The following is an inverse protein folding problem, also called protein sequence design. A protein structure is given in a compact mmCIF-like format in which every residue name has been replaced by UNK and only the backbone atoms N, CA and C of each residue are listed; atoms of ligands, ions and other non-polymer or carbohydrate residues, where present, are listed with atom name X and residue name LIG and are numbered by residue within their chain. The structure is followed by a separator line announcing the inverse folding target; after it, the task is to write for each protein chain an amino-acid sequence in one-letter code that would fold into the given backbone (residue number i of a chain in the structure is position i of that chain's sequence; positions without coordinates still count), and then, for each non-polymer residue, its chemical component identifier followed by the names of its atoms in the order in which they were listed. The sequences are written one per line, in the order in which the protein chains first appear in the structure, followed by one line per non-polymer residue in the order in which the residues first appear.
data_IF_049234950418
#
_entry.id   IF_049234950418
#
_cell.length_a   1.000
_cell.length_b   1.000
_cell.length_c   1.000
_cell.angle_alpha   90.00
_cell.angle_beta   90.00
_cell.angle_gamma   90.00
#
_symmetry.space_group_name_H-M   'P 1'
#
loop_
_entity.id
_entity.type
_entity.pdbx_description
1 polymer ?
#
# COMPACT_ATOMS: atom_id res chain seq x y z
N UNK A 1 -81.90 -32.44 -4.59
CA UNK A 1 -80.88 -31.95 -6.30
C UNK A 1 -79.68 -32.68 -5.58
N UNK A 2 -78.97 -33.25 -6.49
CA UNK A 2 -77.98 -33.82 -6.18
C UNK A 2 -76.39 -33.17 -6.98
N UNK A 3 -75.28 -32.77 -6.25
CA UNK A 3 -73.88 -32.66 -7.28
C UNK A 3 -73.03 -32.14 -6.30
N UNK A 4 -71.90 -32.95 -5.29
CA UNK A 4 -70.97 -33.28 -6.13
C UNK A 4 -69.94 -31.76 -6.43
N UNK A 5 -68.49 -31.66 -6.45
CA UNK A 5 -67.38 -32.77 -5.89
C UNK A 5 -66.20 -31.74 -5.34
N UNK A 6 -65.27 -32.76 -4.24
CA UNK A 6 -63.95 -32.52 -4.04
C UNK A 6 -63.49 -31.57 -4.77
N UNK A 7 -62.12 -31.26 -3.66
CA UNK A 7 -60.71 -30.70 -3.62
C UNK A 7 -60.04 -30.70 -2.74
N UNK A 8 -59.18 -31.55 -1.82
CA UNK A 8 -57.81 -31.20 -1.57
C UNK A 8 -56.64 -30.51 -2.65
N UNK A 9 -56.22 -29.40 -2.23
CA UNK A 9 -54.92 -29.05 -2.48
C UNK A 9 -54.02 -28.77 -1.49
N UNK A 10 -52.84 -29.86 -0.94
CA UNK A 10 -51.87 -29.63 -1.33
C UNK A 10 -50.43 -28.99 -2.20
N UNK A 11 -49.78 -28.29 -1.53
CA UNK A 11 -49.35 -27.59 -3.23
C UNK A 11 -47.87 -26.62 -2.34
N UNK A 12 -47.01 -26.93 -1.73
CA UNK A 12 -45.92 -26.46 -1.94
C UNK A 12 -44.96 -25.28 -2.22
N UNK A 13 -44.13 -24.72 -0.74
CA UNK A 13 -43.51 -23.86 -0.25
C UNK A 13 -42.18 -23.92 -1.57
N UNK A 14 -42.22 -23.68 -2.25
CA UNK A 14 -40.79 -23.44 -3.02
C UNK A 14 -40.04 -22.31 -2.02
N UNK A 15 -39.22 -23.04 -1.61
CA UNK A 15 -38.18 -22.57 -1.13
C UNK A 15 -36.99 -21.44 -2.05
N UNK A 16 -36.97 -20.61 -2.39
CA UNK A 16 -35.89 -20.08 -3.33
C UNK A 16 -34.38 -19.70 -2.32
N UNK A 17 -33.95 -21.28 -3.18
CA UNK A 17 -32.72 -21.14 -2.10
C UNK A 17 -31.66 -20.57 -3.76
N UNK A 18 -31.21 -18.66 -3.23
CA UNK A 18 -30.66 -18.62 -4.15
C UNK A 18 -29.06 -18.83 -4.02
N UNK A 19 -27.95 -18.65 -4.88
CA UNK A 19 -27.09 -19.26 -4.72
C UNK A 19 -26.09 -18.64 -4.13
N UNK A 20 -25.34 -18.53 -2.94
CA UNK A 20 -24.48 -17.79 -1.97
C UNK A 20 -22.97 -17.67 -2.25
N UNK A 21 -23.14 -17.83 -3.91
CA UNK A 21 -21.62 -17.88 -4.54
C UNK A 21 -20.97 -16.80 -4.90
N UNK A 22 -21.35 -15.78 -5.11
CA UNK A 22 -21.03 -14.28 -6.04
C UNK A 22 -19.98 -13.60 -5.32
N UNK A 23 -19.61 -13.72 -3.58
CA UNK A 23 -19.52 -12.53 -2.87
C UNK A 23 -17.76 -12.74 -2.77
N UNK A 24 -16.90 -14.24 -3.01
CA UNK A 24 -15.75 -14.25 -2.65
C UNK A 24 -14.37 -13.63 -3.57
N UNK A 25 -15.16 -13.45 -5.06
CA UNK A 25 -14.05 -12.58 -5.88
C UNK A 25 -13.49 -11.51 -6.16
N UNK A 26 -14.11 -10.40 -5.04
CA UNK A 26 -13.60 -9.24 -5.09
C UNK A 26 -12.31 -8.63 -4.37
N UNK A 27 -12.15 -9.56 -3.20
CA UNK A 27 -11.12 -9.48 -2.31
C UNK A 27 -9.51 -9.59 -2.85
N UNK A 28 -9.83 -10.88 -3.42
CA UNK A 28 -8.47 -11.35 -4.30
C UNK A 28 -7.79 -10.31 -5.69
N UNK A 29 -8.99 -10.18 -6.03
CA UNK A 29 -8.82 -8.87 -7.09
C UNK A 29 -8.31 -7.81 -7.13
N UNK A 30 -8.73 -7.29 -5.71
CA UNK A 30 -7.79 -5.63 -5.51
C UNK A 30 -6.26 -6.30 -4.50
N UNK A 31 -6.24 -7.40 -4.17
CA UNK A 31 -5.16 -7.33 -3.77
C UNK A 31 -3.73 -7.98 -5.00
N UNK A 32 -4.05 -8.48 -5.50
CA UNK A 32 -3.83 -9.07 -7.25
C UNK A 32 -3.14 -7.54 -7.27
N UNK A 33 -3.32 -6.13 -8.05
CA UNK A 33 -3.61 -5.17 -8.42
C UNK A 33 -2.99 -4.40 -7.51
N UNK A 34 -2.86 -4.36 -6.22
CA UNK A 34 -2.26 -3.29 -5.80
C UNK A 34 -0.78 -3.10 -5.91
N UNK A 35 -0.52 -2.33 -5.62
CA UNK A 35 0.93 -1.68 -5.80
C UNK A 35 1.22 -0.24 -4.70
N UNK A 36 2.72 -0.08 -4.72
CA UNK A 36 2.83 0.65 -4.13
C UNK A 36 3.98 1.47 -4.78
N UNK A 37 3.54 3.14 -4.93
CA UNK A 37 3.65 3.85 -5.43
C UNK A 37 4.28 5.01 -4.54
N UNK A 38 5.44 5.87 -5.23
CA UNK A 38 5.84 6.89 -4.96
C UNK A 38 5.71 8.30 -6.01
N UNK A 39 5.29 9.43 -5.63
CA UNK A 39 5.36 10.68 -6.82
C UNK A 39 6.64 10.86 -7.19
N UNK A 40 6.78 11.27 -8.39
CA UNK A 40 8.49 11.55 -8.93
C UNK A 40 8.07 13.45 -9.54
N UNK A 41 7.15 13.73 -9.33
CA UNK A 41 6.60 15.07 -9.60
C UNK A 41 5.43 15.89 -9.60
N UNK A 42 5.11 16.88 -9.22
CA UNK A 42 3.64 17.83 -9.57
C UNK A 42 3.54 17.68 -10.82
N UNK A 43 1.97 17.54 -11.30
CA UNK A 43 1.62 18.12 -13.00
C UNK A 43 1.47 19.99 -12.66
N UNK A 44 2.85 20.71 -12.98
CA UNK A 44 2.07 22.17 -13.35
C UNK A 44 1.87 22.57 -14.65
N UNK A 45 1.25 22.30 -15.63
CA UNK A 45 0.66 22.17 -16.63
C UNK A 45 -0.86 23.15 -16.66
N UNK A 46 -0.48 24.57 -17.08
CA UNK A 46 -2.09 25.03 -17.13
C UNK A 46 -3.24 24.51 -18.16
N UNK A 47 -3.80 23.84 -18.46
CA UNK A 47 -5.00 22.98 -18.76
C UNK A 47 -5.71 22.76 -18.04
N UNK A 48 -6.95 22.63 -19.12
CA UNK A 48 -8.46 21.86 -18.14
C UNK A 48 -7.97 20.52 -17.69
N UNK A 49 -9.11 20.56 -16.22
CA UNK A 49 -8.88 19.56 -16.11
C UNK A 49 -9.69 18.35 -16.32
N UNK A 50 -9.36 16.67 -16.56
CA UNK A 50 -8.20 16.19 -16.53
C UNK A 50 -7.13 16.28 -16.64
N UNK A 51 -7.03 16.51 -17.94
CA UNK A 51 -6.04 16.50 -18.59
C UNK A 51 -4.18 17.16 -17.88
N UNK A 52 -4.60 18.20 -17.00
CA UNK A 52 -3.47 18.26 -16.25
C UNK A 52 -3.98 18.60 -14.96
N UNK A 53 -2.75 19.23 -13.93
CA UNK A 53 -2.93 19.12 -12.56
C UNK A 53 -2.60 17.45 -11.91
N UNK A 54 -3.07 17.28 -10.03
CA UNK A 54 -1.90 16.36 -9.79
C UNK A 54 -1.05 15.87 -9.80
N UNK A 55 -0.78 14.63 -10.18
CA UNK A 55 0.85 13.87 -9.92
C UNK A 55 1.63 12.92 -11.07
N UNK A 56 2.43 12.60 -11.23
CA UNK A 56 3.26 11.61 -11.98
C UNK A 56 3.35 10.90 -10.68
N UNK A 57 2.96 9.51 -10.96
CA UNK A 57 2.96 8.62 -9.89
C UNK A 57 4.01 7.36 -10.52
N UNK A 58 5.34 6.69 -9.94
CA UNK A 58 5.68 5.42 -10.29
C UNK A 58 5.89 4.26 -9.12
N UNK A 59 5.29 2.91 -10.08
CA UNK A 59 5.24 2.01 -9.09
C UNK A 59 6.91 1.58 -8.38
N UNK A 60 7.55 1.68 -7.37
CA UNK A 60 8.70 0.94 -6.63
C UNK A 60 9.30 0.33 -7.02
N UNK A 61 10.25 0.43 -7.38
CA UNK A 61 10.68 -1.07 -8.01
C UNK A 61 10.84 -1.36 -9.01
N UNK A 62 9.72 -0.54 -10.18
CA UNK A 62 9.36 -1.31 -11.38
C UNK A 62 9.91 -0.06 -12.60
N UNK A 63 10.76 -1.17 -13.16
CA UNK A 63 11.23 -0.30 -14.38
C UNK A 63 10.26 0.40 -15.54
N UNK A 64 8.86 0.32 -15.44
CA UNK A 64 7.41 0.26 -15.62
C UNK A 64 6.25 0.41 -15.06
N UNK A 65 5.38 1.34 -14.93
CA UNK A 65 4.47 1.29 -14.03
C UNK A 65 3.09 1.38 -15.06
N UNK A 66 2.21 0.39 -14.60
CA UNK A 66 1.00 0.20 -15.39
C UNK A 66 -0.17 1.64 -14.81
N UNK A 67 -0.43 2.32 -15.90
CA UNK A 67 -1.36 3.19 -15.64
C UNK A 67 -2.88 2.76 -15.95
N UNK A 68 -3.73 3.72 -15.25
CA UNK A 68 -5.41 2.95 -15.33
C UNK A 68 -5.71 2.86 -16.93
N UNK A 69 -5.23 3.65 -17.46
CA UNK A 69 -6.13 2.65 -19.08
C UNK A 69 -5.11 1.47 -19.53
N UNK A 70 -4.24 0.82 -18.66
CA UNK A 70 -3.74 -0.49 -19.09
C UNK A 70 -2.49 -0.28 -19.14
N UNK A 71 -1.85 0.77 -20.25
CA UNK A 71 -0.40 1.39 -20.69
C UNK A 71 0.57 1.12 -19.09
N UNK A 72 1.91 0.75 -20.11
CA UNK A 72 2.98 0.61 -19.28
C UNK A 72 3.90 1.95 -19.65
N UNK A 73 4.27 2.81 -18.80
CA UNK A 73 4.46 4.31 -18.67
C UNK A 73 5.96 4.02 -17.58
N UNK A 74 6.80 4.93 -18.15
CA UNK A 74 8.13 5.27 -16.97
C UNK A 74 7.51 6.02 -15.44
N UNK A 75 6.21 6.50 -15.64
CA UNK A 75 5.53 7.49 -14.65
C UNK A 75 4.13 7.25 -15.60
N UNK A 76 2.63 7.53 -14.18
CA UNK A 76 1.90 7.50 -14.90
C UNK A 76 1.01 9.06 -14.19
N UNK A 77 0.25 9.76 -15.18
CA UNK A 77 -0.24 11.27 -14.85
C UNK A 77 -1.55 10.75 -14.00
N UNK A 78 -1.77 11.43 -12.96
CA UNK A 78 -2.61 11.23 -12.09
C UNK A 78 -3.47 12.40 -11.69
N UNK A 79 -4.56 12.73 -11.93
CA UNK A 79 -4.98 13.83 -11.83
C UNK A 79 -5.54 13.76 -10.29
N UNK A 80 -5.53 12.69 -10.05
CA UNK A 80 -6.55 12.78 -8.74
C UNK A 80 -6.05 11.72 -7.45
N UNK A 81 -5.35 11.89 -6.59
CA UNK A 81 -5.29 10.94 -5.53
C UNK A 81 -6.00 10.78 -4.59
N UNK A 82 -7.08 9.68 -4.69
CA UNK A 82 -8.09 9.56 -3.62
C UNK A 82 -7.68 8.62 -2.62
N UNK A 83 -7.62 10.12 -1.11
CA UNK A 83 -7.75 9.13 0.08
C UNK A 83 -8.73 9.24 0.75
N UNK A 84 -9.90 9.01 0.47
CA UNK A 84 -10.99 9.22 0.87
C UNK A 84 -11.23 7.67 1.61
N UNK A 85 -10.32 6.93 2.17
CA UNK A 85 -10.09 5.92 2.84
C UNK A 85 -11.15 6.24 4.28
N UNK A 86 -11.60 5.06 4.60
CA UNK A 86 -12.31 5.00 6.26
C UNK A 86 -11.37 4.87 7.11
N UNK A 87 -11.42 5.91 8.10
CA UNK A 87 -10.71 5.30 9.37
C UNK A 87 -9.12 7.12 9.23
N UNK A 88 -9.00 7.58 8.24
CA UNK A 88 -8.15 8.66 8.31
C UNK A 88 -9.08 9.94 8.92
N UNK A 89 -8.41 10.79 9.88
CA UNK A 89 -8.78 12.20 10.11
C UNK A 89 -8.86 13.27 8.99
N UNK A 90 -8.81 14.37 9.01
CA UNK A 90 -8.90 15.45 8.07
C UNK A 90 -6.96 15.86 8.03
N UNK A 91 -6.63 16.08 9.41
CA UNK A 91 -4.74 15.83 9.52
C UNK A 91 -4.19 14.88 9.39
N UNK A 92 -4.58 13.54 9.18
CA UNK A 92 -3.93 12.59 8.88
C UNK A 92 -4.32 12.74 6.97
N UNK A 93 -5.01 12.98 6.44
CA UNK A 93 -5.30 13.11 4.59
C UNK A 93 -4.49 14.59 4.33
N UNK A 94 -4.70 15.64 5.18
CA UNK A 94 -3.48 16.92 4.86
C UNK A 94 -1.87 16.09 4.84
N UNK A 95 -1.91 15.77 6.07
CA UNK A 95 -0.12 15.13 6.18
C UNK A 95 0.34 14.54 5.33
N UNK A 96 -0.75 13.58 5.09
CA UNK A 96 -0.31 12.15 3.71
C UNK A 96 -0.13 13.03 2.42
N UNK A 97 -1.15 14.19 2.07
CA UNK A 97 -1.33 14.56 0.77
C UNK A 97 0.00 15.66 0.66
N UNK A 98 0.45 16.55 1.82
CA UNK A 98 1.80 17.38 1.74
C UNK A 98 2.82 16.45 1.57
N UNK A 99 2.99 15.22 1.79
CA UNK A 99 4.35 14.74 1.96
C UNK A 99 4.45 13.81 0.87
N UNK A 100 3.17 13.31 0.39
CA UNK A 100 3.12 12.63 -0.93
C UNK A 100 3.21 13.75 -1.85
N UNK A 101 3.01 14.71 -2.05
CA UNK A 101 3.09 15.64 -2.82
C UNK A 101 5.02 16.01 -2.96
N UNK A 102 5.56 16.01 -2.15
CA UNK A 102 6.75 16.15 -1.83
C UNK A 102 8.19 15.19 -2.12
N UNK A 103 7.18 13.81 -2.68
CA UNK A 103 7.89 12.51 -2.38
C UNK A 103 8.24 12.07 -1.38
N UNK A 104 7.74 12.39 -0.39
CA UNK A 104 8.08 12.07 0.91
C UNK A 104 6.94 10.68 1.89
N UNK A 105 6.14 10.17 0.65
CA UNK A 105 5.22 9.55 1.29
C UNK A 105 4.70 8.49 -0.04
N UNK A 106 4.68 6.90 0.55
CA UNK A 106 4.04 6.07 -0.49
C UNK A 106 2.79 5.61 -0.78
N UNK A 107 1.90 5.61 -1.25
CA UNK A 107 0.75 5.14 -1.46
C UNK A 107 0.74 3.68 -2.18
N UNK A 108 0.08 2.72 -1.18
CA UNK A 108 -0.22 1.21 -1.37
C UNK A 108 -1.67 1.72 -2.19
N UNK A 109 -2.03 0.87 -3.74
CA UNK A 109 -3.20 1.00 -4.42
C UNK A 109 -3.51 0.71 -5.55
N UNK A 110 -4.34 1.16 -6.13
CA UNK A 110 -5.04 0.62 -7.45
C UNK A 110 -5.04 2.31 -8.13
N UNK A 111 -4.42 1.88 -9.18
CA UNK A 111 -4.53 3.21 -10.28
C UNK A 111 -6.05 2.55 -11.51
N UNK A 112 -7.04 3.28 -11.38
CA UNK A 112 -7.72 3.04 -12.34
C UNK A 112 -8.57 4.51 -12.57
N UNK A 113 -9.10 4.26 -13.71
CA UNK A 113 -9.96 5.40 -14.52
C UNK A 113 -11.47 5.17 -13.58
N UNK A 114 -12.09 6.41 -12.92
CA UNK A 114 -13.16 6.70 -11.99
C UNK A 114 -14.20 7.99 -13.10
N UNK A 115 -15.50 7.36 -13.18
CA UNK A 115 -15.95 8.27 -13.45
C UNK A 115 -16.05 9.62 -12.44
N UNK A 116 -16.51 10.25 -12.63
CA UNK A 116 -16.79 11.60 -11.61
C UNK A 116 -18.46 11.68 -12.08
N UNK A 117 -19.21 11.47 -10.66
CA UNK A 117 -20.35 11.17 -10.71
C UNK A 117 -21.20 12.62 -11.04
N UNK A 118 -20.63 13.54 -10.72
CA UNK A 118 -21.48 14.94 -10.88
C UNK A 118 -21.46 15.21 -11.82
N UNK A 119 -19.64 15.10 -13.00
CA UNK A 119 -19.64 15.81 -14.60
C UNK A 119 -19.65 14.90 -15.70
N UNK A 120 -19.97 13.07 -14.99
CA UNK A 120 -19.89 12.13 -16.09
C UNK A 120 -18.40 12.07 -16.86
N UNK A 121 -17.23 12.65 -16.20
CA UNK A 121 -15.74 12.80 -16.76
C UNK A 121 -15.26 11.65 -16.37
N UNK A 122 -15.00 10.77 -16.83
CA UNK A 122 -13.81 9.85 -16.94
C UNK A 122 -12.13 10.58 -16.50
N UNK A 123 -12.01 9.95 -14.84
CA UNK A 123 -10.49 10.53 -14.72
C UNK A 123 -9.13 8.92 -13.84
N UNK A 124 -8.38 9.32 -14.43
CA UNK A 124 -7.09 8.37 -13.62
C UNK A 124 -7.37 8.97 -12.63
N UNK A 125 -7.45 7.63 -11.45
CA UNK A 125 -7.21 8.21 -9.81
C UNK A 125 -6.14 6.98 -9.41
N UNK A 126 -5.24 8.07 -8.63
CA UNK A 126 -4.82 7.01 -7.84
C UNK A 126 -5.84 6.52 -6.46
N UNK A 127 -6.44 5.42 -6.17
CA UNK A 127 -7.03 5.18 -5.35
C UNK A 127 -6.39 4.67 -3.99
N UNK A 128 -6.13 5.17 -3.04
CA UNK A 128 -5.35 4.81 -2.01
C UNK A 128 -6.00 3.89 -1.32
N UNK A 129 -5.29 2.66 -1.23
CA UNK A 129 -5.19 1.73 -0.29
C UNK A 129 -4.32 1.39 1.35
N UNK A 130 -3.68 2.01 1.49
CA UNK A 130 -2.99 2.34 3.08
C UNK A 130 -1.64 3.67 2.10
N UNK A 131 -1.24 4.61 3.29
CA UNK A 131 -0.36 5.77 3.24
C UNK A 131 0.80 5.35 4.20
N UNK A 132 1.92 5.84 3.66
CA UNK A 132 2.82 5.99 4.76
C UNK A 132 3.95 6.99 4.72
N UNK A 133 3.85 7.34 5.61
CA UNK A 133 4.85 8.91 5.64
C UNK A 133 6.22 8.60 5.88
N UNK A 134 6.92 9.38 5.17
CA UNK A 134 8.30 9.42 5.35
C UNK A 134 8.73 10.05 6.83
N UNK A 135 10.18 9.46 7.42
CA UNK A 135 9.97 9.62 8.40
C UNK A 135 11.67 10.64 8.65
N UNK A 136 12.51 10.55 7.88
CA UNK A 136 13.60 11.11 7.72
C UNK A 136 13.72 12.21 6.75
N UNK A 137 12.98 12.40 5.93
CA UNK A 137 12.45 13.21 5.02
C UNK A 137 13.81 13.43 3.56
N UNK A 138 14.77 12.44 3.53
CA UNK A 138 15.55 11.67 2.79
C UNK A 138 15.16 11.44 1.71
N UNK A 139 16.01 11.83 0.41
CA UNK A 139 15.37 11.34 -1.07
C UNK A 139 15.89 9.66 -0.72
N UNK A 140 14.90 8.61 -0.87
CA UNK A 140 15.04 7.27 -1.02
C UNK A 140 16.09 6.85 -2.13
N UNK A 141 17.40 6.08 -1.62
CA UNK A 141 18.28 5.52 -2.64
C UNK A 141 17.88 3.48 -2.21
N UNK A 142 18.27 3.30 -3.35
CA UNK A 142 18.47 1.89 -3.45
C UNK A 142 16.94 0.90 -3.64
N UNK A 143 16.83 -0.31 -3.19
CA UNK A 143 15.43 -0.68 -3.46
C UNK A 143 13.84 -0.52 -2.12
N UNK A 144 13.04 -0.51 -2.35
CA UNK A 144 11.95 -0.63 -1.74
C UNK A 144 11.61 -1.82 -1.26
N UNK A 145 11.24 -1.81 0.56
CA UNK A 145 10.98 -3.32 1.17
C UNK A 145 9.81 -2.69 1.90
N UNK A 146 9.26 -3.83 2.20
CA UNK A 146 7.89 -3.93 3.36
C UNK A 146 8.86 -4.77 4.49
N UNK A 147 9.00 -4.51 5.46
CA UNK A 147 9.71 -4.97 6.80
C UNK A 147 8.68 -5.26 8.38
N UNK A 148 8.88 -6.39 8.46
CA UNK A 148 7.89 -6.84 9.83
C UNK A 148 8.62 -7.77 10.69
N UNK A 149 8.43 -7.89 11.58
CA UNK A 149 8.94 -8.72 12.66
C UNK A 149 8.80 -9.92 11.96
N UNK A 150 10.09 -11.43 12.36
CA UNK A 150 9.77 -12.61 11.82
C UNK A 150 8.63 -13.65 13.30
N UNK A 151 8.83 -13.16 14.32
CA UNK A 151 8.45 -13.86 15.34
C UNK A 151 9.64 -14.65 16.04
N UNK A 152 10.71 -14.35 15.68
CA UNK A 152 11.92 -15.28 15.61
C UNK A 152 12.49 -14.21 16.93
N UNK A 153 12.57 -15.00 18.31
CA UNK A 153 13.50 -14.42 19.70
C UNK A 153 14.85 -14.65 19.44
N UNK A 154 16.07 -13.85 19.21
CA UNK A 154 17.44 -14.16 19.07
C UNK A 154 18.52 -14.05 20.07
N UNK A 155 18.70 -15.57 19.97
CA UNK A 155 19.71 -15.86 20.99
C UNK A 155 20.70 -15.50 21.19
N UNK A 156 21.64 -15.88 19.64
CA UNK A 156 22.97 -15.61 19.33
C UNK A 156 22.99 -14.78 17.68
N UNK A 157 23.73 -13.58 18.15
CA UNK A 157 23.66 -12.56 17.07
C UNK A 157 24.51 -13.42 15.85
N UNK A 158 24.23 -12.98 14.55
CA UNK A 158 23.14 -12.73 13.92
C UNK A 158 22.10 -13.45 13.78
N UNK A 159 20.55 -13.12 13.46
CA UNK A 159 19.39 -13.70 14.02
C UNK A 159 18.73 -13.31 13.25
N UNK A 160 17.52 -13.93 11.97
CA UNK A 160 17.16 -13.55 10.60
C UNK A 160 15.81 -13.01 11.39
N UNK A 161 15.51 -12.02 12.87
CA UNK A 161 14.65 -11.73 13.19
C UNK A 161 13.22 -11.05 12.10
N UNK A 162 13.80 -10.41 10.84
CA UNK A 162 13.11 -9.44 10.08
C UNK A 162 12.70 -10.21 9.08
N UNK A 163 10.96 -10.21 8.89
CA UNK A 163 10.91 -10.28 7.29
C UNK A 163 10.59 -9.13 6.16
N UNK A 164 11.57 -9.40 5.11
CA UNK A 164 11.43 -8.52 4.15
C UNK A 164 10.87 -9.10 3.39
N UNK A 165 10.12 -8.40 2.30
CA UNK A 165 9.53 -7.87 1.30
C UNK A 165 9.86 -7.15 0.20
N UNK A 166 10.37 -7.23 -0.57
CA UNK A 166 10.51 -6.46 -2.03
C UNK A 166 9.53 -6.01 -2.53
N UNK A 167 8.55 -4.81 -2.42
CA UNK A 167 7.65 -4.02 -2.76
C UNK A 167 7.43 -4.04 -4.38
N UNK A 168 6.61 -4.33 -4.52
CA UNK A 168 5.83 -4.67 -5.99
C UNK A 168 6.56 -5.93 -7.06
N UNK A 169 6.95 -6.86 -5.85
CA UNK A 169 7.68 -7.58 -6.60
C UNK A 169 7.65 -9.22 -5.24
N UNK A 170 7.14 -10.04 -5.72
CA UNK A 170 6.83 -11.76 -4.68
C UNK A 170 8.10 -12.19 -4.24
N UNK A 171 9.60 -11.51 -4.33
CA UNK A 171 11.09 -12.14 -3.33
C UNK A 171 10.36 -11.04 -2.08
N UNK A 172 10.77 -12.28 -0.89
CA UNK A 172 10.85 -12.61 0.15
C UNK A 172 11.92 -13.37 1.25
N UNK A 173 12.29 -12.79 1.76
CA UNK A 173 13.41 -13.50 2.34
C UNK A 173 13.53 -13.10 4.08
N UNK A 174 14.31 -13.28 5.11
CA UNK A 174 14.60 -13.14 6.38
C UNK A 174 15.90 -12.63 6.33
N UNK A 175 15.97 -11.34 7.52
CA UNK A 175 17.50 -10.52 7.16
C UNK A 175 17.83 -10.42 8.99
N UNK A 176 18.70 -10.23 9.30
CA UNK A 176 19.31 -10.02 10.62
C UNK A 176 19.23 -8.80 11.74
N UNK A 177 19.23 -7.91 10.44
CA UNK A 177 19.20 -6.06 11.07
C UNK A 177 18.44 -5.41 10.32
N UNK A 178 18.42 -4.40 10.75
CA UNK A 178 17.41 -2.96 10.43
C UNK A 178 18.48 -1.97 11.05
N UNK A 179 18.87 -0.73 10.01
CA UNK A 179 19.49 0.00 10.62
C UNK A 179 18.82 1.49 9.69
N UNK A 180 17.51 2.06 10.85
CA UNK A 180 16.98 3.11 10.18
C UNK A 180 17.74 4.54 10.80
N UNK A 181 18.51 4.44 11.44
CA UNK A 181 19.33 5.58 11.78
C UNK A 181 20.35 6.14 11.08
N UNK A 182 20.98 5.25 9.95
CA UNK A 182 21.60 5.89 8.56
C UNK A 182 20.66 6.53 7.56
N UNK A 183 19.21 6.83 8.04
CA UNK A 183 18.46 7.26 6.94
C UNK A 183 19.15 9.27 7.51
N UNK A 184 19.41 9.11 8.62
CA UNK A 184 18.83 10.92 8.99
C UNK A 184 17.73 11.10 10.06
N UNK A 185 16.78 10.01 10.25
CA UNK A 185 15.98 10.21 11.29
C UNK A 185 16.22 10.48 12.66
N UNK A 186 15.57 10.94 13.50
CA UNK A 186 16.02 11.56 14.96
C UNK A 186 15.27 10.02 15.69
N UNK A 187 16.49 10.45 17.03
CA UNK A 187 16.19 9.34 17.71
C UNK A 187 14.46 8.74 18.23
N UNK A 188 14.00 9.41 18.02
CA UNK A 188 12.46 9.03 18.35
C UNK A 188 11.78 8.66 16.93
N UNK A 189 12.05 9.14 16.37
CA UNK A 189 11.64 8.97 14.54
C UNK A 189 12.52 7.36 14.41
N UNK A 190 13.35 6.82 14.75
CA UNK A 190 14.41 5.62 14.82
C UNK A 190 13.36 4.44 15.66
N UNK A 191 13.29 5.23 17.12
CA UNK A 191 12.19 4.11 17.60
C UNK A 191 11.12 4.13 17.49
N UNK A 192 9.82 4.87 17.28
CA UNK A 192 8.65 4.48 16.42
C UNK A 192 8.76 3.25 15.39
N UNK A 193 9.77 4.02 14.46
CA UNK A 193 10.55 2.51 13.49
C UNK A 193 10.29 1.10 14.10
N UNK A 194 11.14 0.96 14.83
CA UNK A 194 11.51 0.11 15.48
C UNK A 194 10.54 -0.96 16.07
N UNK A 195 9.60 0.35 16.78
CA UNK A 195 8.25 -0.18 17.51
C UNK A 195 7.38 -0.93 16.30
N UNK A 196 7.24 0.04 15.14
CA UNK A 196 6.33 -0.10 13.88
C UNK A 196 6.65 -1.80 13.44
N UNK A 197 7.64 -2.23 13.58
CA UNK A 197 8.30 -3.60 13.44
C UNK A 197 7.23 -4.62 13.61
N UNK A 198 7.02 -4.59 14.92
CA UNK A 198 5.92 -5.63 15.73
C UNK A 198 5.11 -4.89 15.92
N UNK A 199 4.35 -4.28 15.08
CA UNK A 199 2.60 -3.96 15.09
C UNK A 199 2.42 -4.02 13.62
N UNK A 200 2.21 -2.68 12.57
CA UNK A 200 1.66 -2.34 11.41
C UNK A 200 2.62 -3.10 10.18
N UNK A 201 4.02 -3.20 10.78
CA UNK A 201 5.22 -2.79 10.15
C UNK A 201 5.51 -1.82 9.83
N UNK A 202 6.81 -1.75 8.67
CA UNK A 202 6.91 -0.02 8.10
C UNK A 202 7.24 -0.65 6.68
N UNK A 203 7.48 0.30 5.84
CA UNK A 203 8.63 0.45 4.65
C UNK A 203 9.89 0.83 4.72
N UNK A 204 10.94 0.93 3.64
CA UNK A 204 11.89 1.51 3.82
C UNK A 204 12.80 1.14 2.77
N UNK A 205 13.30 2.34 2.01
CA UNK A 205 14.43 2.46 0.84
C UNK A 205 15.45 2.30 1.49
N UNK A 206 16.70 0.97 0.59
CA UNK A 206 17.61 1.21 1.16
C UNK A 206 18.89 -0.12 0.76
N UNK A 207 19.73 -0.22 1.13
CA UNK A 207 21.05 -1.34 0.37
C UNK A 207 21.41 -2.29 1.51
N UNK A 208 21.78 -3.37 1.38
CA UNK A 208 21.97 -4.49 2.45
C UNK A 208 23.80 -4.55 2.64
N UNK A 209 24.38 -4.89 4.09
CA UNK A 209 25.32 -4.79 4.04
C UNK A 209 25.38 -6.37 5.02
N UNK A 210 26.31 -6.91 4.64
CA UNK A 210 26.60 -8.27 5.39
C UNK A 210 27.08 -7.80 7.15
N UNK A 211 26.60 -8.35 7.89
CA UNK A 211 26.91 -8.17 9.39
C UNK A 211 27.32 -9.60 9.83
N UNK A 212 28.45 -9.74 10.79
CA UNK A 212 29.03 -10.88 11.31
C UNK A 212 28.83 -10.86 13.51
N UNK A 213 28.73 -12.12 13.73
CA UNK A 213 28.46 -12.45 15.04
C UNK A 213 29.31 -13.80 15.28
N UNK A 214 28.77 -14.10 16.57
CA UNK A 214 28.89 -15.34 16.90
C UNK A 214 28.11 -16.63 16.47
N UNK A 215 27.00 -16.30 15.70
CA UNK A 215 26.44 -16.74 14.65
C UNK A 215 26.49 -16.94 13.34
N UNK A 216 27.72 -16.66 12.83
CA UNK A 216 28.69 -16.65 11.57
C UNK A 216 27.94 -15.10 11.12
N UNK A 217 27.15 -15.19 9.90
CA UNK A 217 26.66 -13.56 9.10
C UNK A 217 25.59 -13.85 8.78
N UNK A 218 24.99 -12.37 8.74
CA UNK A 218 23.73 -12.15 8.22
C UNK A 218 23.43 -10.93 7.53
N UNK A 219 22.22 -10.60 6.84
CA UNK A 219 22.20 -9.64 6.05
C UNK A 219 21.31 -8.14 7.44
N UNK A 220 21.79 -7.63 6.87
CA UNK A 220 20.94 -6.15 7.86
C UNK A 220 20.73 -4.97 6.57
N UNK A 221 19.31 -4.55 6.45
CA UNK A 221 19.18 -3.55 5.69
C UNK A 221 19.72 -1.96 6.50
N UNK A 222 20.48 -1.63 5.38
CA UNK A 222 20.90 -0.15 6.33
C UNK A 222 19.08 0.64 5.34
N UNK A 223 18.91 1.50 5.61
CA UNK A 223 17.99 2.53 5.33
C UNK A 223 18.61 4.01 5.17
N UNK A 224 17.64 4.22 3.68
CA UNK A 224 18.24 5.62 3.07
C UNK A 224 16.96 6.55 3.94
N UNK A 225 15.83 5.77 4.14
CA UNK A 225 14.35 6.53 4.39
C UNK A 225 13.59 5.17 4.71
N UNK A 226 12.95 5.70 5.83
CA UNK A 226 11.47 4.68 6.33
C UNK A 226 9.79 5.22 6.61
N UNK A 227 9.46 4.76 6.43
CA UNK A 227 7.88 4.90 6.05
C UNK A 227 6.80 4.41 7.63
N UNK A 228 6.38 4.77 7.91
CA UNK A 228 5.54 4.67 8.78
C UNK A 228 3.86 4.56 8.61
N UNK A 229 2.92 3.73 8.69
CA UNK A 229 1.53 4.16 8.06
C UNK A 229 0.87 5.05 8.36
N UNK A 230 0.35 5.30 8.36
CA UNK A 230 -1.29 6.32 8.30
C UNK A 230 -2.06 5.58 9.34
N UNK A 231 -3.19 5.70 10.15
CA UNK A 231 -2.26 6.73 11.01
C UNK A 231 -1.58 6.36 12.43
N UNK A 232 -0.53 5.78 11.94
CA UNK A 232 0.29 4.96 12.99
C UNK A 232 1.27 6.14 13.98
N UNK A 233 1.09 7.05 13.52
CA UNK A 233 1.38 8.30 13.83
C UNK A 233 0.94 8.38 15.41
N UNK A 234 0.66 7.74 16.53
CA UNK A 234 0.71 7.85 17.80
C UNK A 234 -0.85 7.72 18.40
N UNK A 235 -1.32 6.63 19.08
CA UNK A 235 -2.11 6.95 20.05
C UNK A 235 -1.24 6.35 21.27
#
# INVERSE_FOLDING_TARGET
MLKQLTAAILGSSMLLAAPLAAQAQTIDALAINTRDYIVTGIDLRKCAFPMCGGYFVKAVNQGLTRCADGSLQKQCHVPVVDTSQRGWTDKDRAAFTDAFAQGHALARGILRTVTNPSTGVKVDTLVVGSGWLGQASSKPTGLFYGLKSSGIVCITYPCPTITETTLNFPAKRNIAGLNLSSAGATPEQVEAGNQALFGSGLLAAGVHKTISGPAGQGQQLVASEFYLLVPDMIR
#
